data_IF_781663921537
#
_entry.id   IF_781663921537
#
_cell.length_a   1.000
_cell.length_b   1.000
_cell.length_c   1.000
_cell.angle_alpha   90.00
_cell.angle_beta   90.00
_cell.angle_gamma   90.00
#
_symmetry.space_group_name_H-M   'P 1'
#
loop_
_entity.id
_entity.type
_entity.pdbx_description
1 polymer ?
#
# COMPACT_ATOMS: atom_id res chain seq x y z
N UNK A 1 3.79 -9.37 4.76
CA UNK A 1 3.63 -10.21 3.25
C UNK A 1 3.89 -8.78 2.34
N UNK A 2 5.00 -8.29 1.35
CA UNK A 2 4.98 -7.60 0.76
C UNK A 2 4.25 -8.25 -1.01
N UNK A 3 3.56 -7.73 -1.57
CA UNK A 3 3.24 -8.25 -2.96
C UNK A 3 4.29 -7.73 -3.42
N UNK A 4 4.37 -8.57 -5.07
CA UNK A 4 5.99 -9.10 -5.98
C UNK A 4 6.39 -7.34 -5.64
N UNK A 5 7.80 -7.24 -5.36
CA UNK A 5 8.36 -6.13 -5.45
C UNK A 5 8.40 -5.23 -7.13
N UNK A 6 7.81 -4.38 -7.30
CA UNK A 6 8.00 -3.48 -8.33
C UNK A 6 9.59 -2.81 -8.54
N UNK A 7 9.66 -3.46 -9.83
CA UNK A 7 11.31 -2.65 -10.72
C UNK A 7 11.23 -1.45 -11.00
N UNK A 8 11.73 -0.93 -10.16
CA UNK A 8 11.94 1.34 -9.94
C UNK A 8 11.98 1.32 -8.86
N UNK A 9 11.37 2.64 -9.07
CA UNK A 9 11.55 3.78 -7.66
C UNK A 9 10.55 2.87 -6.64
N UNK A 10 11.02 2.97 -5.27
CA UNK A 10 10.10 2.59 -4.02
C UNK A 10 8.94 3.91 -3.91
N UNK A 11 8.21 3.92 -3.35
CA UNK A 11 7.30 5.03 -2.84
C UNK A 11 7.93 5.73 -1.58
N UNK A 12 8.26 7.32 -1.72
CA UNK A 12 8.64 7.13 -0.74
C UNK A 12 10.34 7.31 -0.55
N UNK A 13 10.90 6.82 -1.79
CA UNK A 13 12.45 6.81 -1.08
C UNK A 13 13.47 5.40 -0.98
N UNK A 14 13.01 5.10 0.22
CA UNK A 14 13.38 3.85 1.04
C UNK A 14 12.47 2.53 1.04
N UNK A 15 12.99 1.61 0.94
CA UNK A 15 12.46 0.20 1.89
C UNK A 15 11.45 0.40 2.68
N UNK A 16 11.85 0.98 3.77
CA UNK A 16 11.50 1.08 5.08
C UNK A 16 9.99 2.00 4.99
N UNK A 17 10.11 3.08 4.21
CA UNK A 17 9.23 4.25 4.22
C UNK A 17 8.13 3.79 3.06
N UNK A 18 8.17 2.81 2.29
CA UNK A 18 7.43 2.34 1.43
C UNK A 18 6.57 1.55 2.28
N UNK A 19 7.09 0.54 3.15
CA UNK A 19 6.43 -0.32 4.27
C UNK A 19 5.59 0.56 5.16
N UNK A 20 5.81 1.63 5.84
CA UNK A 20 4.88 1.83 6.63
C UNK A 20 4.03 3.02 5.50
N UNK A 21 4.23 3.50 4.67
CA UNK A 21 3.16 4.32 3.92
C UNK A 21 2.31 3.35 3.27
N UNK A 22 2.51 1.79 3.14
CA UNK A 22 1.00 1.27 1.96
C UNK A 22 0.81 0.79 3.79
N UNK A 23 0.95 0.51 5.08
CA UNK A 23 0.66 0.11 5.93
C UNK A 23 -0.13 0.84 6.51
N UNK A 24 0.26 2.40 6.10
CA UNK A 24 -0.89 3.70 7.23
C UNK A 24 -2.12 3.88 6.10
N UNK A 25 -1.40 3.81 4.77
CA UNK A 25 -3.05 3.38 3.71
C UNK A 25 -4.08 2.69 4.07
N UNK A 26 -3.64 0.93 4.09
CA UNK A 26 -4.05 0.16 4.38
C UNK A 26 -5.05 0.09 5.39
N UNK A 27 -4.90 0.54 6.74
CA UNK A 27 -5.38 1.01 8.08
C UNK A 27 -6.38 2.08 7.85
N UNK A 28 -6.08 3.03 7.32
CA UNK A 28 -6.64 4.16 6.88
C UNK A 28 -8.08 3.54 5.80
N UNK A 29 -7.61 2.97 4.86
CA UNK A 29 -8.71 2.11 4.28
C UNK A 29 -9.77 1.18 5.03
N UNK A 30 -9.14 0.67 6.05
CA UNK A 30 -9.94 -0.41 6.83
C UNK A 30 -10.75 0.71 7.37
N UNK A 31 -10.03 1.97 8.25
CA UNK A 31 -11.09 2.45 9.23
C UNK A 31 -11.76 3.25 8.41
N UNK A 32 -11.45 3.61 7.08
CA UNK A 32 -12.49 5.14 6.66
C UNK A 32 -13.50 3.87 5.67
N UNK A 33 -13.62 2.99 5.33
CA UNK A 33 -14.40 1.74 4.43
C UNK A 33 -14.06 2.46 2.63
N UNK A 34 -13.61 3.94 2.81
CA UNK A 34 -12.74 4.18 1.49
C UNK A 34 -12.12 5.17 1.75
N UNK A 35 -10.85 5.62 1.09
CA UNK A 35 -9.67 6.49 1.12
C UNK A 35 -9.75 6.84 -0.87
N UNK A 36 -9.16 8.30 -0.84
CA UNK A 36 -8.75 9.06 -2.51
C UNK A 36 -7.18 9.04 -2.06
N UNK A 37 -6.72 8.39 -3.11
CA UNK A 37 -5.26 8.27 -3.62
C UNK A 37 -5.42 8.32 -4.44
N UNK A 38 -3.25 8.45 -4.98
CA UNK A 38 -2.98 8.36 -6.28
C UNK A 38 -3.54 6.93 -6.77
N UNK A 39 -3.39 6.74 -8.40
CA UNK A 39 -3.89 5.69 -8.60
C UNK A 39 -2.05 4.88 -8.73
N UNK A 40 -1.56 5.13 -8.96
CA UNK A 40 0.19 4.60 -8.35
C UNK A 40 -0.23 3.73 -6.96
N UNK A 41 -0.45 4.47 -5.95
CA UNK A 41 -0.29 3.89 -4.50
C UNK A 41 -1.65 2.78 -4.49
N UNK A 42 -2.77 3.14 -4.81
CA UNK A 42 -3.71 2.43 -4.77
C UNK A 42 -3.68 1.01 -5.24
N UNK A 43 -3.51 1.13 -7.04
CA UNK A 43 -2.82 -0.19 -7.54
C UNK A 43 -1.92 -1.20 -6.98
N UNK A 44 -1.04 -0.42 -6.18
CA UNK A 44 0.48 -1.21 -5.06
C UNK A 44 -0.02 -1.49 -3.66
N UNK A 45 -1.47 -0.96 -3.10
CA UNK A 45 -1.79 -1.49 -2.24
C UNK A 45 -2.79 -2.21 -1.66
N UNK A 46 -3.61 -2.63 -3.23
CA UNK A 46 -4.45 -3.84 -3.46
C UNK A 46 -4.06 -5.35 -2.69
N UNK A 47 -3.25 -5.65 -3.56
CA UNK A 47 -2.68 -6.91 -2.87
C UNK A 47 -2.22 -7.19 -1.32
N UNK A 48 -2.00 -5.81 -0.63
CA UNK A 48 -1.82 -5.94 0.51
C UNK A 48 -3.08 -6.26 1.29
N UNK A 49 -4.08 -5.08 0.72
CA UNK A 49 -5.43 -4.89 1.37
C UNK A 49 -6.25 -6.69 1.11
N UNK A 50 -5.94 -6.76 0.08
CA UNK A 50 -6.69 -8.30 0.49
C UNK A 50 -5.88 -9.34 0.82
N UNK A 51 -5.12 -9.23 1.18
CA UNK A 51 -4.09 -10.32 1.96
C UNK A 51 -4.64 -10.18 3.45
N UNK A 52 -5.06 -9.26 4.15
CA UNK A 52 -5.24 -8.46 5.06
C UNK A 52 -6.66 -9.04 5.46
N UNK A 53 -7.54 -9.48 4.30
CA UNK A 53 -9.21 -9.22 4.62
C UNK A 53 -9.45 -11.04 4.32
N UNK A 54 -8.09 -11.91 3.52
CA UNK A 54 -7.92 -12.92 3.42
C UNK A 54 -7.07 -13.78 4.19
#
# INVERSE_FOLDING_TARGET
MVARPRKGPRFGGSSSHQKAMMANLVASLIAAEGITTTEAKAKAMRPIAEKMIT
#
